data_IF_080065939238
#
_entry.id   IF_080065939238
#
_cell.length_a   1.000
_cell.length_b   1.000
_cell.length_c   1.000
_cell.angle_alpha   90.00
_cell.angle_beta   90.00
_cell.angle_gamma   90.00
#
_symmetry.space_group_name_H-M   'P 1'
#
loop_
_entity.id
_entity.type
_entity.pdbx_description
1 polymer ?
#
# COMPACT_ATOMS: atom_id res chain seq x y z
N UNK A 1 19.08 33.36 -3.99
CA UNK A 1 20.60 33.61 -3.76
C UNK A 1 20.72 31.93 -3.48
N UNK A 2 21.33 31.11 -4.05
CA UNK A 2 21.28 29.50 -4.13
C UNK A 2 22.33 29.05 -2.97
N UNK A 3 21.79 28.37 -1.63
CA UNK A 3 22.24 27.73 -1.34
C UNK A 3 22.67 26.07 -1.05
N UNK A 4 23.76 25.73 -1.56
CA UNK A 4 23.85 24.32 -2.01
C UNK A 4 23.37 23.12 -1.06
N UNK A 5 22.80 22.52 -1.31
CA UNK A 5 22.03 21.23 -0.82
C UNK A 5 22.61 20.20 -1.24
N UNK A 6 24.46 19.74 -0.47
CA UNK A 6 25.18 18.77 -1.12
C UNK A 6 26.06 17.98 0.15
N UNK A 7 25.40 18.96 1.52
CA UNK A 7 26.42 18.07 2.68
C UNK A 7 25.56 17.27 3.94
N UNK A 8 24.27 16.99 3.72
CA UNK A 8 23.33 16.47 4.25
C UNK A 8 23.21 14.56 4.23
N UNK A 9 23.35 14.41 2.84
CA UNK A 9 23.03 13.06 2.19
C UNK A 9 24.06 12.53 2.88
N UNK A 10 25.14 12.21 3.05
CA UNK A 10 26.37 11.41 3.09
C UNK A 10 26.37 10.87 4.56
N UNK A 11 25.80 11.21 6.17
CA UNK A 11 26.15 10.98 7.42
C UNK A 11 24.69 10.03 7.90
N UNK A 12 23.49 9.77 7.03
CA UNK A 12 22.29 9.41 7.80
C UNK A 12 22.51 7.61 7.03
N UNK A 13 23.70 7.26 5.95
CA UNK A 13 23.35 6.56 4.90
C UNK A 13 24.33 4.82 6.23
N UNK A 14 25.16 5.12 6.94
CA UNK A 14 26.02 4.34 7.84
C UNK A 14 25.31 3.98 9.44
N UNK A 15 24.28 4.28 9.61
CA UNK A 15 23.41 3.60 10.89
C UNK A 15 22.60 2.61 10.65
N UNK A 16 22.68 1.57 11.01
CA UNK A 16 21.87 0.74 10.95
C UNK A 16 21.97 0.04 9.34
N UNK A 17 23.15 -0.86 8.90
CA UNK A 17 23.22 -1.99 7.99
C UNK A 17 22.49 -3.40 8.82
N UNK A 18 21.02 -2.48 8.68
CA UNK A 18 19.79 -3.94 8.65
C UNK A 18 20.52 -5.16 8.10
N UNK A 19 20.96 -6.06 8.36
CA UNK A 19 21.34 -7.31 7.59
C UNK A 19 20.01 -7.87 7.10
N UNK A 20 19.74 -6.96 5.71
CA UNK A 20 18.77 -7.68 4.80
C UNK A 20 19.27 -9.15 4.49
N UNK A 21 18.57 -10.41 5.74
CA UNK A 21 18.57 -11.32 4.60
C UNK A 21 17.59 -11.82 3.72
N UNK A 22 17.79 -12.05 2.46
CA UNK A 22 16.41 -12.23 1.82
C UNK A 22 15.92 -13.82 2.19
N UNK A 23 15.42 -13.93 3.21
CA UNK A 23 14.22 -14.64 3.73
C UNK A 23 13.30 -14.13 2.13
N UNK A 24 12.86 -15.29 1.39
CA UNK A 24 11.76 -14.89 0.50
C UNK A 24 11.33 -13.93 1.06
N UNK A 25 10.83 -12.90 1.16
CA UNK A 25 9.85 -11.88 1.52
C UNK A 25 8.66 -12.01 0.67
N UNK A 26 7.45 -12.71 1.70
CA UNK A 26 6.24 -13.11 0.87
C UNK A 26 5.82 -11.32 0.34
N UNK A 27 5.76 -11.28 -0.78
CA UNK A 27 5.21 -10.31 -1.55
C UNK A 27 4.24 -11.09 -2.10
N UNK A 28 2.77 -10.51 -1.80
CA UNK A 28 1.49 -10.83 -2.67
C UNK A 28 1.30 -10.17 -3.26
N UNK A 29 1.13 -10.04 -4.67
CA UNK A 29 0.35 -9.36 -5.78
C UNK A 29 -0.93 -9.57 -6.21
N UNK A 30 -1.85 -8.87 -6.77
CA UNK A 30 -2.77 -8.79 -7.20
C UNK A 30 -2.55 -8.79 -9.25
N UNK A 31 -2.87 -9.29 -9.69
CA UNK A 31 -2.45 -8.94 -10.98
C UNK A 31 -3.26 -9.65 -12.33
N UNK A 32 -3.61 -9.35 -13.39
CA UNK A 32 -4.03 -10.06 -14.78
C UNK A 32 -3.09 -10.21 -15.52
N UNK A 33 -3.32 -11.44 -16.83
CA UNK A 33 -2.50 -11.53 -18.01
C UNK A 33 -3.34 -11.82 -18.90
N UNK A 34 -3.04 -11.98 -20.20
CA UNK A 34 -3.37 -11.60 -21.21
C UNK A 34 -4.04 -13.35 -21.62
N UNK A 35 -3.56 -14.10 -21.08
CA UNK A 35 -3.89 -15.52 -20.97
C UNK A 35 -4.66 -16.36 -19.67
N UNK A 36 -5.13 -15.33 -18.79
CA UNK A 36 -6.05 -15.53 -17.33
C UNK A 36 -6.90 -14.81 -17.33
N UNK A 37 -8.27 -15.05 -17.48
CA UNK A 37 -9.26 -14.29 -16.99
C UNK A 37 -9.51 -14.07 -15.80
N UNK A 38 -9.65 -12.77 -15.35
CA UNK A 38 -10.25 -12.12 -14.37
C UNK A 38 -9.03 -11.63 -13.34
N UNK A 39 -9.01 -11.23 -12.14
CA UNK A 39 -7.74 -11.02 -11.19
C UNK A 39 -7.10 -12.07 -10.76
N UNK A 40 -6.31 -12.55 -10.53
CA UNK A 40 -5.25 -13.59 -10.10
C UNK A 40 -4.46 -13.11 -8.69
N UNK A 41 -4.00 -13.97 -7.90
CA UNK A 41 -3.47 -13.68 -6.85
C UNK A 41 -1.85 -14.13 -7.22
N UNK A 42 -0.81 -13.93 -6.65
CA UNK A 42 0.66 -14.34 -6.56
C UNK A 42 1.43 -14.06 -5.92
N UNK A 43 2.47 -14.43 -6.28
CA UNK A 43 3.63 -14.26 -5.21
C UNK A 43 4.72 -13.21 -6.14
N UNK A 44 5.31 -12.35 -5.90
CA UNK A 44 6.35 -11.40 -6.49
C UNK A 44 7.79 -12.16 -6.44
N UNK A 45 8.32 -13.13 -7.40
CA UNK A 45 9.80 -13.34 -7.09
C UNK A 45 10.58 -11.84 -6.41
N UNK A 46 10.85 -11.98 -5.66
CA UNK A 46 12.27 -10.86 -5.04
C UNK A 46 11.47 -9.63 -4.89
N UNK A 47 12.52 -8.46 -4.93
CA UNK A 47 12.01 -7.16 -5.64
C UNK A 47 11.88 -6.79 -6.63
N UNK A 48 11.03 -7.04 -7.80
CA UNK A 48 11.10 -6.58 -8.89
C UNK A 48 10.81 -7.43 -9.84
N UNK A 49 10.87 -8.69 -9.67
CA UNK A 49 11.01 -9.49 -10.48
C UNK A 49 9.94 -10.28 -11.07
N UNK A 50 9.45 -11.58 -11.42
CA UNK A 50 8.20 -12.42 -11.95
C UNK A 50 7.18 -12.66 -11.01
N UNK A 51 6.21 -12.71 -11.52
CA UNK A 51 5.15 -13.63 -10.50
C UNK A 51 4.49 -15.27 -10.28
N UNK A 52 4.22 -15.54 -9.29
CA UNK A 52 4.52 -16.92 -9.15
C UNK A 52 2.90 -16.81 -9.10
N UNK A 53 2.15 -18.21 -10.36
CA UNK A 53 0.41 -17.26 -10.38
C UNK A 53 -0.45 -18.48 -8.57
N UNK A 54 -0.38 -18.45 -7.71
CA UNK A 54 -0.86 -18.93 -6.74
C UNK A 54 -2.05 -20.08 -7.16
N UNK A 55 -2.62 -19.57 -8.07
CA UNK A 55 -3.66 -20.78 -8.40
C UNK A 55 -3.57 -22.05 -9.61
N UNK A 56 -2.28 -21.62 -9.76
CA UNK A 56 -1.32 -22.94 -10.54
C UNK A 56 -0.99 -24.04 -9.44
N UNK A 57 -0.39 -23.43 -8.40
CA UNK A 57 -0.55 -24.34 -7.08
C UNK A 57 -1.44 -24.92 -6.12
N UNK A 58 -2.54 -24.00 -6.23
CA UNK A 58 -3.91 -24.43 -5.45
C UNK A 58 -4.51 -23.46 -6.20
N UNK A 59 -5.51 -24.58 -7.04
CA UNK A 59 -7.00 -23.66 -8.03
C UNK A 59 -8.05 -23.11 -6.79
N UNK A 60 -8.17 -23.98 -5.67
CA UNK A 60 -8.92 -23.70 -4.53
C UNK A 60 -8.78 -22.21 -4.29
N UNK A 61 -7.68 -21.61 -4.29
CA UNK A 61 -7.67 -20.48 -3.44
C UNK A 61 -8.26 -19.27 -4.19
N UNK A 62 -8.95 -18.36 -3.33
CA UNK A 62 -9.51 -17.05 -4.01
C UNK A 62 -8.39 -16.37 -4.69
N UNK A 63 -9.15 -15.48 -5.96
CA UNK A 63 -8.42 -15.01 -7.04
C UNK A 63 -8.40 -13.37 -7.09
N UNK A 64 -8.80 -13.02 -5.57
CA UNK A 64 -9.02 -11.36 -5.34
C UNK A 64 -8.01 -11.66 -3.52
N UNK A 65 -7.14 -10.27 -3.49
CA UNK A 65 -6.66 -10.36 -2.32
C UNK A 65 -7.63 -9.96 -0.78
N UNK A 66 -8.85 -9.68 -1.16
CA UNK A 66 -9.81 -9.16 0.05
C UNK A 66 -9.92 -10.94 0.41
N UNK A 67 -10.50 -12.00 -0.62
CA UNK A 67 -11.78 -12.79 -0.51
C UNK A 67 -9.74 -13.64 0.50
N UNK A 68 -8.69 -13.77 -0.04
CA UNK A 68 -7.75 -14.22 0.45
C UNK A 68 -7.63 -14.06 1.91
N UNK A 69 -7.37 -12.97 2.05
CA UNK A 69 -7.19 -12.11 3.75
C UNK A 69 -8.57 -12.94 4.16
N UNK A 70 -9.74 -12.20 4.19
CA UNK A 70 -10.75 -13.06 4.68
C UNK A 70 -10.63 -14.51 5.14
N UNK A 71 -10.19 -15.41 4.22
CA UNK A 71 -9.80 -16.48 5.12
C UNK A 71 -8.62 -16.78 5.82
N UNK A 72 -7.66 -15.66 6.15
CA UNK A 72 -6.69 -15.89 6.94
C UNK A 72 -5.35 -16.78 6.73
N UNK A 73 -5.03 -17.04 8.08
CA UNK A 73 -3.79 -17.77 7.81
C UNK A 73 -4.67 -19.28 6.86
N UNK A 74 -5.33 -19.88 6.84
CA UNK A 74 -5.42 -20.89 6.12
C UNK A 74 -4.76 -20.64 4.54
N UNK A 75 -5.28 -19.55 4.05
CA UNK A 75 -4.91 -19.04 2.67
C UNK A 75 -3.51 -18.58 2.91
N UNK A 76 -2.96 -18.04 4.04
CA UNK A 76 -1.30 -17.36 4.20
C UNK A 76 -0.67 -18.86 4.20
N UNK A 77 -0.70 -19.69 5.17
CA UNK A 77 0.09 -21.14 4.85
C UNK A 77 0.39 -21.72 3.25
N UNK A 78 -0.70 -21.43 2.56
CA UNK A 78 -0.69 -22.33 0.97
C UNK A 78 0.55 -21.24 0.27
N UNK A 79 0.11 -20.00 0.41
CA UNK A 79 1.45 -18.98 -0.11
C UNK A 79 3.14 -19.26 0.35
N UNK A 80 2.56 -19.75 1.82
CA UNK A 80 4.28 -19.98 2.06
C UNK A 80 4.71 -20.87 1.85
N UNK A 81 4.21 -22.37 1.87
CA UNK A 81 4.40 -23.64 0.83
C UNK A 81 4.71 -23.13 -0.65
N UNK A 82 3.70 -22.30 -1.29
CA UNK A 82 4.08 -22.17 -3.01
C UNK A 82 5.33 -20.96 -2.87
N UNK A 83 5.65 -20.13 -1.97
CA UNK A 83 7.27 -19.83 -2.04
C UNK A 83 8.39 -20.55 -1.81
N UNK A 84 8.39 -21.60 -1.44
CA UNK A 84 9.48 -22.61 -1.40
C UNK A 84 9.18 -23.65 -2.76
N UNK A 85 8.12 -23.80 -3.13
CA UNK A 85 7.99 -24.45 -4.59
C UNK A 85 8.64 -24.54 -5.82
N UNK A 86 8.66 -25.03 -6.24
CA UNK A 86 9.36 -24.76 -8.01
C UNK A 86 8.20 -24.69 -8.97
N UNK A 87 7.98 -23.36 -8.99
CA UNK A 87 6.65 -23.45 -9.94
C UNK A 87 7.13 -22.41 -11.09
N UNK A 88 6.30 -22.28 -12.64
CA UNK A 88 6.41 -21.11 -13.29
C UNK A 88 5.93 -19.94 -13.17
N UNK A 89 7.23 -19.18 -13.55
CA UNK A 89 7.14 -17.51 -12.69
C UNK A 89 6.87 -16.51 -14.20
N UNK A 90 5.91 -16.24 -13.84
CA UNK A 90 5.37 -15.39 -15.23
C UNK A 90 6.25 -13.93 -15.36
N UNK A 91 6.93 -13.61 -16.63
CA UNK A 91 7.49 -12.20 -16.52
C UNK A 91 6.73 -11.02 -16.47
N UNK A 92 7.69 -9.89 -15.39
CA UNK A 92 7.12 -8.82 -15.13
C UNK A 92 6.13 -8.42 -16.48
N UNK A 93 6.81 -8.80 -17.42
CA UNK A 93 6.39 -7.76 -18.67
C UNK A 93 4.88 -8.23 -19.03
N UNK A 94 4.39 -9.50 -18.86
CA UNK A 94 3.65 -10.30 -19.03
C UNK A 94 2.10 -9.85 -18.01
N UNK A 95 2.30 -9.30 -16.92
CA UNK A 95 1.42 -9.14 -15.77
C UNK A 95 1.10 -7.53 -15.63
N UNK A 96 -0.18 -7.40 -15.87
CA UNK A 96 -0.77 -6.01 -15.59
C UNK A 96 -1.04 -5.86 -13.67
N UNK A 97 -0.45 -5.50 -12.86
CA UNK A 97 -0.18 -5.52 -11.67
C UNK A 97 -1.55 -4.60 -11.14
N UNK A 98 -3.05 -5.02 -10.33
CA UNK A 98 -3.51 -4.39 -9.76
C UNK A 98 -3.33 -4.11 -8.49
N UNK A 99 -4.46 -2.85 -7.72
CA UNK A 99 -4.02 -2.45 -6.42
C UNK A 99 -3.75 -3.89 -5.24
N UNK A 100 -2.85 -3.95 -4.65
CA UNK A 100 -3.29 -5.34 -3.33
C UNK A 100 -4.55 -5.45 -3.10
N UNK A 101 -5.24 -4.42 -2.68
CA UNK A 101 -6.34 -4.34 -2.46
C UNK A 101 -7.68 -3.39 -2.57
N UNK A 102 -8.17 -3.69 -3.49
CA UNK A 102 -9.62 -2.69 -4.45
C UNK A 102 -10.71 -2.56 -3.73
N UNK A 103 -11.42 -3.14 -2.75
CA UNK A 103 -12.52 -2.91 -2.12
C UNK A 103 -12.86 -3.28 -0.50
N UNK A 104 -11.99 -2.14 -0.03
CA UNK A 104 -11.99 -2.67 1.26
C UNK A 104 -13.31 -2.04 2.01
N UNK A 105 -13.66 -2.15 3.32
CA UNK A 105 -15.08 -1.90 3.69
C UNK A 105 -14.69 -0.19 4.25
N UNK A 106 -12.97 0.36 4.60
CA UNK A 106 -13.24 1.40 4.79
C UNK A 106 -11.62 1.86 4.54
N UNK A 107 -11.25 2.95 4.00
CA UNK A 107 -9.99 3.63 3.87
C UNK A 107 -9.86 4.70 5.12
N UNK A 108 -8.99 4.37 6.04
CA UNK A 108 -9.04 5.02 7.05
C UNK A 108 -7.39 5.80 6.97
N UNK A 109 -7.31 7.47 6.71
CA UNK A 109 -6.26 8.22 6.83
C UNK A 109 -5.72 8.92 7.67
N UNK A 110 -4.48 9.58 7.80
CA UNK A 110 -3.64 9.87 9.34
C UNK A 110 -3.18 10.85 8.85
N UNK A 111 -3.15 12.41 9.19
CA UNK A 111 -2.65 13.23 8.20
C UNK A 111 -1.84 14.06 9.74
N UNK A 112 -0.83 14.58 9.45
CA UNK A 112 0.12 15.37 10.41
C UNK A 112 1.04 14.06 11.43
N UNK A 113 1.56 12.96 10.33
CA UNK A 113 2.06 12.05 11.15
C UNK A 113 3.63 11.83 11.22
N UNK A 114 4.15 12.98 10.77
CA UNK A 114 5.27 13.18 10.54
C UNK A 114 5.84 14.55 11.21
N UNK A 115 6.36 14.34 11.78
CA UNK A 115 7.23 15.69 12.98
C UNK A 115 7.64 16.27 12.20
N UNK A 116 8.32 16.55 10.59
CA UNK A 116 9.19 17.22 9.74
C UNK A 116 7.92 17.92 8.76
N UNK A 117 6.79 17.05 8.32
CA UNK A 117 5.64 17.05 7.74
C UNK A 117 4.83 18.37 8.58
N UNK A 118 4.94 18.64 9.46
CA UNK A 118 4.05 19.48 10.34
C UNK A 118 5.04 20.80 10.38
N UNK A 119 6.54 20.76 10.54
CA UNK A 119 6.97 21.77 10.58
C UNK A 119 7.40 22.65 8.93
N UNK A 120 7.16 21.86 7.95
CA UNK A 120 7.47 22.28 6.83
C UNK A 120 5.81 22.90 6.56
N UNK A 121 5.01 22.43 7.44
CA UNK A 121 3.27 23.91 7.30
C UNK A 121 3.03 24.47 8.07
N UNK A 122 3.69 24.31 9.15
CA UNK A 122 4.46 25.59 10.10
C UNK A 122 3.32 25.33 10.97
N UNK A 123 2.42 24.33 11.15
CA UNK A 123 1.19 23.49 12.13
C UNK A 123 1.64 22.96 13.53
N UNK A 124 1.15 22.96 14.60
CA UNK A 124 1.56 22.31 15.82
C UNK A 124 0.99 20.87 15.38
N UNK A 125 2.34 19.66 16.32
CA UNK A 125 2.19 18.50 16.25
C UNK A 125 1.15 17.79 16.97
N UNK A 126 0.00 17.39 16.44
CA UNK A 126 -0.76 17.01 17.32
C UNK A 126 -0.78 16.14 18.23
N UNK A 127 -1.96 16.30 19.47
CA UNK A 127 -1.52 15.37 20.73
C UNK A 127 -2.25 14.31 20.00
N UNK A 128 -3.10 13.67 19.22
CA UNK A 128 -3.95 12.53 18.89
C UNK A 128 -3.91 12.50 17.68
N UNK A 129 -3.88 11.53 16.66
CA UNK A 129 -3.57 10.84 15.29
C UNK A 129 -4.97 11.54 15.08
N UNK A 130 -5.21 12.30 13.53
CA UNK A 130 -5.75 13.32 12.80
C UNK A 130 -6.16 12.42 11.69
N UNK A 131 -7.67 11.27 11.97
CA UNK A 131 -8.23 10.55 11.15
C UNK A 131 -9.21 11.30 9.77
N UNK A 132 -9.08 10.84 8.84
CA UNK A 132 -10.08 11.40 7.66
C UNK A 132 -10.25 10.16 7.04
N UNK A 133 -10.85 10.02 6.10
CA UNK A 133 -11.07 9.23 5.09
C UNK A 133 -10.56 9.26 3.30
N UNK A 134 -10.87 8.21 2.93
CA UNK A 134 -10.81 8.15 1.21
C UNK A 134 -11.37 7.00 1.02
N UNK A 135 -13.02 7.56 -0.20
CA UNK A 135 -13.50 6.03 -0.68
C UNK A 135 -12.44 5.24 -1.33
N UNK A 136 -13.01 3.75 -1.46
CA UNK A 136 -12.80 2.64 -1.76
C UNK A 136 -12.77 2.94 -3.43
N UNK A 137 -13.89 4.04 -4.13
CA UNK A 137 -13.48 4.54 -5.11
C UNK A 137 -12.64 4.55 -5.99
N UNK A 138 -11.68 5.39 -4.64
CA UNK A 138 -10.75 6.53 -5.19
C UNK A 138 -9.42 5.49 -5.64
N UNK A 139 -9.34 3.92 -5.32
CA UNK A 139 -7.99 2.81 -5.38
C UNK A 139 -7.87 2.69 -6.97
N UNK A 140 -6.46 2.78 -7.27
CA UNK A 140 -6.29 2.41 -8.51
C UNK A 140 -5.33 1.18 -7.99
N UNK A 141 -4.46 0.97 -9.45
CA UNK A 141 -2.99 0.16 -9.39
C UNK A 141 -1.94 1.22 -9.45
N UNK A 142 -0.74 0.46 -8.86
CA UNK A 142 0.11 1.06 -8.58
C UNK A 142 1.56 1.60 -9.78
N UNK A 143 0.35 1.18 -11.18
CA UNK A 143 0.78 1.61 -12.60
C UNK A 143 -0.41 2.80 -13.03
N UNK A 144 -1.86 2.41 -12.82
CA UNK A 144 -2.66 3.48 -13.22
C UNK A 144 -2.20 4.86 -13.01
N UNK A 145 -2.47 5.41 -14.01
CA UNK A 145 -2.98 7.13 -14.44
C UNK A 145 -3.57 7.49 -13.23
N UNK A 146 -2.99 8.65 -12.63
CA UNK A 146 -4.03 9.70 -12.14
C UNK A 146 -4.44 10.73 -12.51
N UNK A 147 -5.56 10.96 -12.65
CA UNK A 147 -6.27 11.96 -13.38
C UNK A 147 -6.33 13.08 -12.74
N UNK A 148 -5.75 14.09 -13.22
CA UNK A 148 -5.88 15.45 -12.57
C UNK A 148 -7.57 16.10 -12.86
N UNK A 149 -8.22 16.46 -11.76
CA UNK A 149 -9.43 16.64 -12.13
C UNK A 149 -9.63 18.04 -12.54
N UNK A 150 -10.28 18.31 -13.57
CA UNK A 150 -10.56 19.75 -14.07
C UNK A 150 -10.99 20.69 -12.90
N UNK A 151 -11.33 20.30 -12.12
CA UNK A 151 -12.21 21.08 -11.05
C UNK A 151 -10.74 21.77 -10.19
N UNK A 152 -10.02 20.82 -9.88
CA UNK A 152 -8.63 21.37 -9.02
C UNK A 152 -7.88 21.73 -9.97
N UNK A 153 -6.80 22.58 -9.32
CA UNK A 153 -5.59 23.31 -9.88
C UNK A 153 -4.51 23.26 -8.43
N UNK A 154 -4.45 22.65 -8.20
CA UNK A 154 -3.32 22.46 -7.05
C UNK A 154 -3.61 21.47 -6.43
N UNK A 155 -3.05 20.40 -7.52
CA UNK A 155 -3.41 18.58 -7.02
C UNK A 155 -1.79 18.36 -6.42
N UNK A 156 -1.46 17.80 -5.11
CA UNK A 156 -0.35 16.87 -4.69
C UNK A 156 -0.42 15.91 -4.41
N UNK A 157 1.16 15.52 -4.37
CA UNK A 157 1.50 14.00 -4.05
C UNK A 157 1.80 14.20 -2.18
N UNK A 158 1.69 12.81 -1.85
CA UNK A 158 2.03 12.56 -0.36
C UNK A 158 2.53 10.83 -0.89
N UNK A 159 4.00 10.16 -0.34
CA UNK A 159 4.07 8.84 -0.22
C UNK A 159 3.94 8.40 1.01
N UNK A 160 2.98 7.43 1.12
CA UNK A 160 2.55 7.01 2.41
C UNK A 160 2.76 5.61 2.54
N UNK A 161 3.24 4.59 4.03
CA UNK A 161 2.91 3.47 4.41
C UNK A 161 1.35 2.67 4.68
N UNK A 162 0.50 2.40 3.61
CA UNK A 162 -0.81 1.51 3.73
C UNK A 162 -0.10 0.30 4.84
N UNK A 163 -0.83 0.06 6.00
CA UNK A 163 -0.99 -0.60 7.03
C UNK A 163 -2.09 -1.20 6.27
N UNK A 164 -2.36 -3.02 6.10
CA UNK A 164 -3.52 -3.63 5.28
C UNK A 164 -3.61 -4.60 7.10
N UNK A 165 -5.14 -4.49 7.44
CA UNK A 165 -5.56 -4.87 8.48
C UNK A 165 -6.67 -6.44 8.03
N UNK A 166 -5.69 -7.71 8.35
CA UNK A 166 -5.98 -8.90 8.15
C UNK A 166 -7.28 -9.97 9.45
N UNK A 167 -7.21 -8.93 10.12
CA UNK A 167 -8.32 -9.58 11.34
C UNK A 167 -8.92 -8.38 12.06
N UNK A 168 -10.83 -8.97 11.71
CA UNK A 168 -11.20 -7.54 12.38
C UNK A 168 -11.54 -7.70 13.90
N UNK A 169 -11.67 -6.44 14.62
CA UNK A 169 -11.92 -6.34 16.21
C UNK A 169 -12.30 -4.63 16.43
N UNK A 170 -12.33 -4.43 18.01
CA UNK A 170 -13.09 -4.11 18.51
C UNK A 170 -12.13 -3.34 19.57
N UNK A 171 -11.80 -2.12 20.02
CA UNK A 171 -11.22 -1.81 21.42
C UNK A 171 -10.28 -2.57 21.44
N UNK A 172 -9.07 -2.80 20.21
CA UNK A 172 -7.96 -3.51 20.55
C UNK A 172 -6.82 -2.76 21.35
N UNK A 173 -6.03 -3.27 21.96
CA UNK A 173 -4.79 -2.61 23.19
C UNK A 173 -3.70 -2.26 22.11
N UNK A 174 -3.30 -1.43 22.47
CA UNK A 174 -2.14 -0.86 21.57
C UNK A 174 -1.10 -2.14 21.38
N UNK A 175 -0.88 -2.56 22.19
CA UNK A 175 0.18 -4.06 22.27
C UNK A 175 -0.25 -5.14 21.43
N UNK A 176 -1.42 -5.37 21.00
CA UNK A 176 -2.58 -6.77 20.60
C UNK A 176 -2.44 -6.12 18.76
N UNK A 177 -1.89 -4.43 18.45
CA UNK A 177 -2.47 -3.95 16.84
C UNK A 177 -1.67 -4.94 16.44
N UNK A 178 -0.65 -5.10 16.11
CA UNK A 178 0.11 -6.01 14.82
C UNK A 178 -0.29 -7.72 15.31
N UNK A 179 -0.99 -8.22 15.95
CA UNK A 179 -1.83 -9.34 15.84
C UNK A 179 -2.76 -8.90 14.54
N UNK A 180 -3.08 -8.01 14.30
CA UNK A 180 -4.58 -7.61 13.34
C UNK A 180 -4.03 -7.40 12.12
N UNK A 181 -2.53 -6.66 11.70
CA UNK A 181 -1.70 -6.62 10.65
C UNK A 181 -1.57 -7.79 9.91
N UNK A 182 -2.79 -7.62 8.89
CA UNK A 182 -1.63 -8.49 7.66
C UNK A 182 0.00 -7.91 7.06
N UNK A 183 -0.27 -6.89 6.48
CA UNK A 183 0.89 -6.44 6.06
C UNK A 183 0.76 -5.10 5.96
N UNK A 184 1.78 -4.60 4.86
CA UNK A 184 2.35 -3.50 4.44
C UNK A 184 1.98 -3.26 2.75
N UNK A 185 1.67 -2.27 2.38
CA UNK A 185 2.09 -1.75 0.79
C UNK A 185 2.41 -0.02 1.15
N UNK A 186 2.58 0.28 -0.06
CA UNK A 186 3.00 1.52 -0.41
C UNK A 186 1.42 1.97 -1.16
N UNK A 187 1.24 3.29 -0.43
CA UNK A 187 0.51 4.07 -1.03
C UNK A 187 0.39 5.58 -1.40
N UNK A 188 0.15 6.28 -2.13
CA UNK A 188 0.00 7.64 -2.61
C UNK A 188 -1.23 8.21 -2.41
N UNK A 189 -1.14 9.06 -1.28
CA UNK A 189 -2.37 9.91 -0.88
C UNK A 189 -2.30 11.25 -1.97
N UNK A 190 -3.08 11.06 -2.88
CA UNK A 190 -2.81 12.08 -3.98
C UNK A 190 -3.89 13.24 -3.50
N UNK A 191 -3.83 14.50 -3.37
CA UNK A 191 -4.45 15.45 -2.37
C UNK A 191 -5.06 16.64 -3.60
N UNK A 192 -5.85 17.08 -4.05
CA UNK A 192 -6.20 18.72 -4.34
C UNK A 192 -6.68 19.47 -3.26
N UNK A 193 -5.50 20.39 -3.30
CA UNK A 193 -5.11 21.28 -1.72
C UNK A 193 -5.81 22.69 -1.78
N UNK A 194 -6.39 22.75 -3.30
CA UNK A 194 -7.31 24.30 -2.93
C UNK A 194 -8.51 23.42 -2.46
N UNK A 195 -8.94 22.16 -2.30
CA UNK A 195 -10.31 21.53 -2.64
C UNK A 195 -10.42 21.33 -1.19
N UNK A 196 -9.14 20.59 -0.34
CA UNK A 196 -8.95 20.50 0.90
C UNK A 196 -9.03 21.87 1.88
N UNK A 197 -8.23 22.36 1.33
CA UNK A 197 -8.22 23.80 2.45
C UNK A 197 -9.08 24.49 2.28
N UNK A 198 -9.56 25.11 1.33
CA UNK A 198 -10.22 25.98 0.96
C UNK A 198 -12.44 25.83 0.76
N UNK A 199 -12.14 24.96 0.80
CA UNK A 199 -14.02 23.82 0.59
C UNK A 199 -14.02 23.39 1.59
N UNK A 200 -15.43 23.01 2.27
CA UNK A 200 -16.11 22.18 3.09
C UNK A 200 -15.66 22.61 4.32
N UNK A 201 -15.50 23.63 4.62
CA UNK A 201 -15.57 24.38 6.44
C UNK A 201 -13.81 23.22 6.58
N UNK A 202 -12.78 22.93 5.83
CA UNK A 202 -11.27 22.69 5.63
C UNK A 202 -11.57 21.41 6.21
N UNK A 203 -12.67 20.47 5.85
CA UNK A 203 -12.94 19.02 5.75
C UNK A 203 -11.95 18.00 4.75
N UNK A 204 -10.95 17.26 5.17
CA UNK A 204 -10.63 17.02 4.33
C UNK A 204 -10.64 16.05 2.70
N UNK A 205 -11.86 15.47 2.68
CA UNK A 205 -12.50 14.77 2.26
C UNK A 205 -12.75 14.81 0.96
N UNK A 206 -13.14 16.30 0.42
CA UNK A 206 -13.23 16.24 -0.74
C UNK A 206 -11.98 16.48 -1.52
N UNK A 207 -10.95 17.10 -1.13
CA UNK A 207 -9.57 17.16 -1.58
C UNK A 207 -8.59 15.82 -1.78
N UNK A 208 -9.12 14.68 -0.99
CA UNK A 208 -8.71 13.43 -0.96
C UNK A 208 -9.07 12.24 -1.59
N UNK A 209 -10.77 12.68 -2.03
CA UNK A 209 -11.56 11.33 -2.94
C UNK A 209 -11.71 11.18 -4.28
N UNK A 210 -11.06 12.44 -5.01
CA UNK A 210 -11.42 12.51 -6.43
C UNK A 210 -11.02 10.35 -6.76
N UNK A 211 -11.71 10.35 -8.03
CA UNK A 211 -11.19 9.12 -9.15
C UNK A 211 -9.50 9.09 -9.10
N UNK A 212 -9.17 7.90 -8.43
CA UNK A 212 -8.05 7.51 -8.89
C UNK A 212 -6.24 8.19 -7.92
N UNK A 213 -7.35 8.92 -6.97
CA UNK A 213 -6.72 9.34 -5.88
C UNK A 213 -5.72 8.36 -4.98
N UNK A 214 -6.14 7.30 -4.52
CA UNK A 214 -5.65 6.11 -3.80
C UNK A 214 -4.71 5.27 -4.75
N UNK A 215 -3.56 5.47 -5.43
CA UNK A 215 -2.85 4.36 -5.92
C UNK A 215 -1.77 3.52 -4.54
N UNK A 216 -2.54 2.57 -4.87
CA UNK A 216 -1.68 1.52 -4.10
C UNK A 216 -0.85 0.20 -4.67
N UNK A 217 0.53 -0.23 -4.21
CA UNK A 217 1.03 -1.39 -4.43
C UNK A 217 2.48 -1.03 -4.85
N UNK A 218 3.23 -1.87 -5.58
CA UNK A 218 2.04 -2.75 -6.54
C UNK A 218 2.03 -4.35 -5.16
N UNK A 219 2.94 -4.75 -4.46
CA UNK A 219 3.18 -5.94 -3.84
C UNK A 219 2.28 -5.99 -2.19
N UNK A 220 1.35 -6.55 -1.54
CA UNK A 220 1.13 -6.56 0.06
C UNK A 220 2.64 -7.43 0.62
N UNK A 221 3.48 -6.92 1.11
CA UNK A 221 4.16 -7.51 2.04
C UNK A 221 3.95 -8.04 3.47
N UNK A 222 4.04 -9.06 3.61
CA UNK A 222 3.20 -9.77 5.15
C UNK A 222 4.21 -9.20 5.78
N UNK A 223 3.68 -8.93 7.69
CA UNK A 223 4.03 -8.83 8.68
C UNK A 223 5.58 -9.05 8.87
N UNK A 224 5.39 -11.15 8.52
CA UNK A 224 6.37 -11.70 9.41
C UNK A 224 7.91 -11.50 8.30
N UNK A 225 7.40 -10.69 7.00
CA UNK A 225 8.65 -10.49 6.25
C UNK A 225 9.48 -9.22 6.57
N UNK A 226 9.01 -8.29 7.39
CA UNK A 226 9.84 -6.86 7.70
C UNK A 226 10.37 -6.98 9.01
N UNK A 227 9.79 -7.83 10.23
CA UNK A 227 10.32 -8.13 11.40
C UNK A 227 11.77 -8.85 11.84
#
# INVERSE_FOLDING_TARGET
MLVSCRRLLTTLLHAQKWPFQPSRSMRLVQFQAPHLTGPHLGLESGNGGGVINLNTFDPTLPKTMMEFLEQGEATLSVARRALTAQLPVLPRSEVTFLAPVTRPDKVVCVGMNYVDHCKEQNVPVPKEPIIFSKFASSIVGPYDEVILPPESQEVDWEVELAVVIGKKGKRIKATDAMAHVAGFTVAHDVSARDWQMRRNGKQWLLGKTFDTFCPLGPALVTKDSIA
#
